data_IF_248651518855
#
_entry.id   IF_248651518855
#
_cell.length_a   1.000
_cell.length_b   1.000
_cell.length_c   1.000
_cell.angle_alpha   90.00
_cell.angle_beta   90.00
_cell.angle_gamma   90.00
#
_symmetry.space_group_name_H-M   'P 1'
#
loop_
_entity.id
_entity.type
_entity.pdbx_description
1 polymer ?
#
# COMPACT_ATOMS: atom_id res chain seq x y z
N UNK A 1 9.77 5.20 -2.49
CA UNK A 1 8.86 4.70 -1.31
C UNK A 1 7.46 4.29 -1.41
N UNK A 2 6.96 2.92 -1.44
CA UNK A 2 5.82 2.68 -1.81
C UNK A 2 4.91 3.05 -0.45
N UNK A 3 3.48 3.65 -1.00
CA UNK A 3 2.39 3.67 -0.22
C UNK A 3 1.89 2.68 0.44
N UNK A 4 1.73 2.52 1.98
CA UNK A 4 0.57 1.97 2.61
C UNK A 4 -0.64 2.04 2.32
N UNK A 5 -1.67 1.28 3.21
CA UNK A 5 -2.97 1.70 3.42
C UNK A 5 -3.20 3.17 3.49
N UNK A 6 -4.48 3.74 2.97
CA UNK A 6 -4.72 5.07 3.79
C UNK A 6 -6.15 5.30 3.62
N UNK A 7 -6.56 5.74 5.21
CA UNK A 7 -8.23 5.49 4.98
C UNK A 7 -8.15 6.98 5.29
N UNK A 8 -9.51 7.20 4.53
CA UNK A 8 -10.46 8.47 4.94
C UNK A 8 -9.43 9.58 3.94
N UNK A 9 -8.39 9.67 3.19
CA UNK A 9 -8.06 10.40 2.72
C UNK A 9 -6.19 10.15 1.73
N UNK A 10 -6.29 9.90 0.53
CA UNK A 10 -5.03 9.52 -0.50
C UNK A 10 -4.15 10.48 -0.59
N UNK A 11 -2.95 10.55 0.34
CA UNK A 11 -2.10 12.43 0.01
C UNK A 11 -1.16 11.94 -1.09
N UNK A 12 -1.10 10.71 -2.05
CA UNK A 12 0.19 10.26 -2.63
C UNK A 12 -0.41 9.97 -3.51
N UNK A 13 -1.57 9.65 -4.41
CA UNK A 13 -2.38 9.39 -5.79
C UNK A 13 -3.32 10.41 -6.29
N UNK A 14 -2.87 11.38 -5.82
CA UNK A 14 -3.82 12.17 -7.11
C UNK A 14 -3.02 12.02 -9.09
N UNK A 15 -4.14 11.51 -9.65
CA UNK A 15 -3.63 11.60 -10.85
C UNK A 15 -3.87 12.60 -11.90
N UNK A 16 -4.97 13.65 -11.51
CA UNK A 16 -4.66 14.78 -11.48
C UNK A 16 -4.32 15.91 -10.51
N UNK A 17 -2.98 16.89 -11.57
CA UNK A 17 -2.27 17.49 -9.95
C UNK A 17 -3.09 19.19 -10.66
N UNK A 18 -4.01 19.20 -11.23
CA UNK A 18 -4.50 20.52 -11.13
C UNK A 18 -5.76 20.73 -10.51
N UNK A 19 -6.46 19.47 -10.73
CA UNK A 19 -7.64 19.11 -9.16
C UNK A 19 -7.02 19.42 -7.64
N UNK A 20 -5.84 18.72 -6.97
CA UNK A 20 -5.06 18.36 -6.50
C UNK A 20 -4.81 20.01 -6.20
N UNK A 21 -3.10 20.68 -6.60
CA UNK A 21 -3.39 22.00 -6.74
C UNK A 21 -4.48 23.32 -6.30
N UNK A 22 -5.62 23.00 -6.42
CA UNK A 22 -6.87 23.53 -6.35
C UNK A 22 -7.62 23.61 -5.13
N UNK A 23 -8.20 22.20 -5.23
CA UNK A 23 -8.52 21.70 -3.63
C UNK A 23 -7.88 21.16 -2.95
N UNK A 24 -6.72 20.49 -2.77
CA UNK A 24 -6.10 19.47 -2.02
C UNK A 24 -6.32 18.03 -2.47
N UNK A 25 -6.30 17.12 -1.44
CA UNK A 25 -6.91 15.64 -1.63
C UNK A 25 -8.01 15.81 -0.61
N UNK A 26 -9.31 15.24 -1.08
CA UNK A 26 -10.66 15.09 -0.60
C UNK A 26 -10.77 14.55 0.67
N UNK A 27 -10.67 14.29 1.88
CA UNK A 27 -10.61 14.01 2.95
C UNK A 27 -11.65 13.62 3.17
N UNK A 28 -12.31 12.64 3.75
CA UNK A 28 -13.36 12.08 4.55
C UNK A 28 -14.00 12.53 5.64
N UNK A 29 -14.20 13.53 5.85
CA UNK A 29 -15.02 14.29 7.15
C UNK A 29 -16.16 13.43 7.79
N UNK A 30 -16.32 12.46 7.80
CA UNK A 30 -17.59 11.65 8.69
C UNK A 30 -16.70 11.35 9.69
N UNK A 31 -17.24 10.68 10.70
CA UNK A 31 -16.45 9.12 12.18
C UNK A 31 -16.49 8.38 11.11
N UNK A 32 -15.23 7.55 11.70
CA UNK A 32 -14.60 6.15 11.28
C UNK A 32 -14.76 5.54 12.05
N UNK A 33 -15.92 4.77 12.61
CA UNK A 33 -16.01 4.02 14.06
C UNK A 33 -15.31 2.34 13.47
N UNK A 34 -15.16 1.76 12.80
CA UNK A 34 -14.37 0.80 12.65
C UNK A 34 -14.08 0.73 10.90
N UNK A 35 -12.79 0.15 10.73
CA UNK A 35 -12.18 0.16 9.67
C UNK A 35 -11.36 -1.99 9.62
N UNK A 36 -12.19 -2.31 8.80
CA UNK A 36 -11.24 -3.89 8.74
C UNK A 36 -10.98 -4.12 7.07
N UNK A 37 -9.76 -4.34 7.34
CA UNK A 37 -9.15 -5.01 6.04
C UNK A 37 -8.56 -5.66 5.80
N UNK A 38 -9.06 -7.05 5.18
CA UNK A 38 -8.56 -8.12 4.74
C UNK A 38 -7.94 -8.22 3.72
N UNK A 39 -6.28 -8.84 4.05
CA UNK A 39 -5.61 -8.60 2.97
C UNK A 39 -5.62 -10.39 2.12
N UNK A 40 -5.94 -9.92 0.56
CA UNK A 40 -5.96 -11.21 -0.32
C UNK A 40 -4.75 -11.99 -0.74
N UNK A 41 -4.51 -12.67 -1.45
CA UNK A 41 -3.48 -13.40 -1.87
C UNK A 41 -2.54 -12.76 -1.99
N UNK A 42 -1.24 -12.49 -1.78
CA UNK A 42 0.42 -12.09 -1.86
C UNK A 42 -0.61 -12.08 -3.56
N UNK A 43 0.36 -10.93 -4.14
CA UNK A 43 0.28 -10.72 -5.37
C UNK A 43 1.19 -11.68 -6.28
N UNK A 44 1.44 -12.15 -7.57
CA UNK A 44 2.48 -12.92 -7.83
C UNK A 44 3.49 -12.63 -7.94
N UNK A 45 3.82 -11.09 -8.16
CA UNK A 45 5.33 -11.05 -8.41
C UNK A 45 5.64 -10.40 -7.39
N UNK A 46 4.73 -10.46 -5.94
CA UNK A 46 5.46 -9.82 -4.66
C UNK A 46 6.71 -10.43 -4.41
N UNK A 47 7.83 -9.35 -3.73
CA UNK A 47 8.80 -9.42 -3.67
C UNK A 47 8.64 -11.00 -1.92
N UNK A 48 7.15 -10.75 -1.26
CA UNK A 48 7.47 -11.67 -0.06
C UNK A 48 7.31 -13.32 -0.87
N UNK A 49 6.68 -13.42 -2.22
CA UNK A 49 6.60 -15.39 -2.58
C UNK A 49 8.27 -15.49 -2.56
N UNK A 50 8.98 -14.62 -3.13
CA UNK A 50 10.65 -15.21 -2.67
C UNK A 50 11.34 -15.00 -1.65
N UNK A 51 10.87 -14.95 -0.79
CA UNK A 51 11.38 -14.90 0.66
C UNK A 51 12.07 -16.36 1.33
N UNK A 52 11.18 -17.24 0.84
CA UNK A 52 11.40 -18.80 0.60
C UNK A 52 12.80 -19.17 0.47
N UNK A 53 12.56 -18.79 -0.81
CA UNK A 53 13.63 -19.22 -1.95
C UNK A 53 14.91 -18.30 -1.80
N UNK A 54 15.04 -17.09 -1.23
CA UNK A 54 16.22 -16.19 -0.32
C UNK A 54 16.76 -16.97 0.46
N UNK A 55 15.92 -17.42 1.54
CA UNK A 55 16.66 -18.18 2.54
C UNK A 55 17.42 -19.05 2.07
N UNK A 56 17.10 -20.26 1.48
CA UNK A 56 17.33 -21.18 0.84
C UNK A 56 18.67 -20.85 0.22
N UNK A 57 18.40 -20.13 -0.55
CA UNK A 57 19.72 -19.64 -1.31
C UNK A 57 20.86 -18.89 -0.05
N UNK A 58 20.30 -18.57 0.75
CA UNK A 58 21.33 -17.86 1.44
C UNK A 58 21.96 -19.23 2.31
N UNK A 59 21.52 -20.20 2.67
CA UNK A 59 21.95 -21.44 3.91
C UNK A 59 23.09 -22.37 2.51
N UNK A 60 22.85 -22.09 1.44
CA UNK A 60 23.93 -22.48 0.49
C UNK A 60 25.23 -22.05 1.10
N UNK A 61 25.21 -20.83 1.21
CA UNK A 61 26.52 -20.26 1.67
C UNK A 61 27.26 -20.30 3.07
N UNK A 62 26.63 -20.77 3.77
CA UNK A 62 27.42 -21.20 5.23
C UNK A 62 28.17 -22.31 5.26
#
# INVERSE_FOLDING_TARGET
>A
PFQGISIGVDRKSPVSWRIFEAHGAFAYRGTLDSVTYTPGEIAPDSGERFLDLLRTMGQKYE
#
